data_IF_809963739570
#
_entry.id   IF_809963739570
#
_cell.length_a   1.000
_cell.length_b   1.000
_cell.length_c   1.000
_cell.angle_alpha   90.00
_cell.angle_beta   90.00
_cell.angle_gamma   90.00
#
_symmetry.space_group_name_H-M   'P 1'
#
loop_
_entity.id
_entity.type
_entity.pdbx_description
1 polymer ?
#
# COMPACT_ATOMS: atom_id res chain seq x y z
N UNK A 1 0.77 -23.31 -4.79
CA UNK A 1 0.87 -21.91 -3.88
C UNK A 1 1.98 -21.26 -4.44
N UNK A 2 1.72 -19.74 -4.31
CA UNK A 2 2.65 -18.19 -4.70
C UNK A 2 4.02 -18.75 -3.90
N UNK A 3 4.93 -18.58 -4.51
CA UNK A 3 6.19 -18.73 -3.53
C UNK A 3 6.58 -17.50 -3.42
N UNK A 4 6.48 -17.45 -2.23
CA UNK A 4 6.79 -16.08 -1.28
C UNK A 4 7.99 -15.66 -1.46
N UNK A 5 8.78 -15.36 -2.76
CA UNK A 5 10.33 -15.09 -2.85
C UNK A 5 10.80 -14.88 -1.28
N UNK A 6 11.60 -15.22 -1.02
CA UNK A 6 12.33 -14.48 0.53
C UNK A 6 12.73 -13.40 0.26
N UNK A 7 13.00 -11.88 0.76
CA UNK A 7 13.25 -10.41 -0.19
C UNK A 7 14.89 -11.05 0.73
N UNK A 8 15.09 -11.62 1.56
CA UNK A 8 16.87 -11.80 1.41
C UNK A 8 17.75 -12.85 0.35
N UNK A 9 16.60 -13.48 -0.25
CA UNK A 9 16.94 -14.42 -1.43
C UNK A 9 17.03 -13.34 -2.89
N UNK A 10 16.62 -12.38 -2.95
CA UNK A 10 16.60 -11.86 -4.46
C UNK A 10 17.78 -11.14 -4.60
N UNK A 11 18.43 -10.74 -5.72
CA UNK A 11 19.70 -9.92 -5.85
C UNK A 11 19.26 -8.94 -5.99
N UNK A 12 20.12 -7.93 -5.78
CA UNK A 12 20.40 -6.31 -5.28
C UNK A 12 19.37 -5.49 -6.49
N UNK A 13 19.50 -6.06 -7.66
CA UNK A 13 18.51 -5.16 -8.65
C UNK A 13 17.35 -6.10 -8.62
N UNK A 14 16.78 -7.24 -8.89
CA UNK A 14 15.46 -7.65 -8.47
C UNK A 14 14.67 -6.81 -6.94
N UNK A 15 15.47 -6.52 -5.97
CA UNK A 15 14.75 -6.08 -4.73
C UNK A 15 14.78 -4.40 -4.89
N UNK A 16 15.88 -3.77 -5.82
CA UNK A 16 15.24 -2.46 -6.06
C UNK A 16 14.68 -2.11 -6.96
N UNK A 17 14.28 -2.93 -8.19
CA UNK A 17 13.04 -3.08 -9.13
C UNK A 17 11.97 -3.11 -8.52
N UNK A 18 11.79 -4.57 -7.41
CA UNK A 18 10.65 -4.22 -6.37
C UNK A 18 10.33 -3.18 -5.61
N UNK A 19 11.47 -3.01 -5.38
CA UNK A 19 11.08 -1.64 -4.04
C UNK A 19 10.85 -0.50 -5.23
N UNK A 20 10.76 -0.10 -5.83
CA UNK A 20 10.45 0.83 -7.20
C UNK A 20 8.89 0.91 -7.32
N UNK A 21 7.98 -0.75 -7.81
CA UNK A 21 7.53 -0.92 -7.98
C UNK A 21 6.43 -1.09 -6.90
N UNK A 22 6.61 -1.33 -5.80
CA UNK A 22 6.32 -1.60 -4.42
C UNK A 22 5.61 0.25 -3.83
N UNK A 23 6.74 1.10 -4.04
CA UNK A 23 6.68 2.59 -3.86
C UNK A 23 5.40 2.93 -4.89
N UNK A 24 5.52 2.83 -6.27
CA UNK A 24 4.53 3.37 -6.99
C UNK A 24 3.13 2.23 -6.30
N UNK A 25 2.91 1.55 -6.54
CA UNK A 25 1.71 0.77 -5.65
C UNK A 25 1.33 1.18 -4.89
N UNK A 26 1.60 1.41 -3.71
CA UNK A 26 1.64 2.16 -2.48
C UNK A 26 1.05 3.54 -2.69
N UNK A 27 1.53 4.42 -4.07
CA UNK A 27 1.48 5.62 -4.18
C UNK A 27 -0.13 6.18 -4.85
N UNK A 28 -0.10 4.69 -5.70
CA UNK A 28 -1.57 5.10 -6.24
C UNK A 28 -2.34 4.29 -5.65
N UNK A 29 -2.45 2.76 -4.82
CA UNK A 29 -3.20 3.08 -3.43
C UNK A 29 -3.95 3.57 -2.49
N UNK A 30 -2.72 4.81 -2.00
CA UNK A 30 -3.11 5.61 -1.36
C UNK A 30 -3.81 7.15 -2.14
N UNK A 31 -3.64 7.09 -3.23
CA UNK A 31 -4.05 8.21 -4.03
C UNK A 31 -5.59 8.12 -3.94
N UNK A 32 -5.72 6.59 -4.82
CA UNK A 32 -7.40 6.53 -5.08
C UNK A 32 -7.93 6.14 -3.68
N UNK A 33 -7.64 5.53 -2.69
CA UNK A 33 -8.26 5.48 -1.15
C UNK A 33 -8.30 7.00 -0.60
N UNK A 34 -7.34 8.10 -0.83
CA UNK A 34 -7.90 9.31 -0.77
C UNK A 34 -9.01 9.76 -1.66
N UNK A 35 -9.16 9.43 -2.76
CA UNK A 35 -10.55 9.88 -3.35
C UNK A 35 -11.55 9.34 -3.27
N UNK A 36 -11.33 7.67 -3.16
CA UNK A 36 -12.88 7.16 -2.90
C UNK A 36 -13.13 7.92 -0.84
N UNK A 37 -12.35 8.07 -0.20
CA UNK A 37 -12.56 9.12 1.49
C UNK A 37 -13.01 10.46 0.91
N UNK A 38 -12.87 11.02 0.18
CA UNK A 38 -13.43 12.45 0.18
C UNK A 38 -14.92 12.28 -0.70
N UNK A 39 -15.03 10.92 -1.68
CA UNK A 39 -16.57 11.07 -2.22
C UNK A 39 -17.05 10.70 -1.46
N UNK A 40 -17.21 9.32 -0.15
CA UNK A 40 -17.58 8.79 0.47
C UNK A 40 -18.24 9.87 1.74
N UNK A 41 -17.00 10.73 2.25
CA UNK A 41 -17.41 11.87 2.94
C UNK A 41 -18.38 13.08 2.29
N UNK A 42 -18.28 13.05 1.25
CA UNK A 42 -19.12 14.55 0.32
C UNK A 42 -21.00 14.09 0.29
N UNK A 43 -20.45 11.96 0.08
CA UNK A 43 -22.25 11.45 -0.11
C UNK A 43 -22.72 11.55 1.82
N UNK A 44 -21.66 11.45 2.62
CA UNK A 44 -22.42 10.94 3.91
C UNK A 44 -22.91 13.00 4.31
N UNK A 45 -22.18 13.68 3.88
CA UNK A 45 -22.51 15.31 4.14
C UNK A 45 -23.73 14.96 3.84
N UNK A 46 -23.94 14.90 2.41
CA UNK A 46 -25.19 15.25 1.88
C UNK A 46 -26.56 14.72 1.96
N UNK A 47 -26.09 12.93 1.71
CA UNK A 47 -27.22 11.87 2.22
C UNK A 47 -27.34 11.52 3.37
N UNK A 48 -26.99 11.54 4.28
CA UNK A 48 -26.57 11.30 5.88
C UNK A 48 -25.71 9.60 5.84
N UNK A 49 -25.72 9.42 6.95
CA UNK A 49 -25.19 8.33 7.17
C UNK A 49 -25.83 7.16 6.36
N UNK A 50 -24.94 6.51 5.67
CA UNK A 50 -25.26 5.06 5.16
C UNK A 50 -24.04 3.76 4.93
N UNK A 51 -24.51 3.09 3.54
CA UNK A 51 -23.33 2.34 3.29
C UNK A 51 -22.20 3.00 2.65
N UNK A 52 -22.49 4.01 1.85
CA UNK A 52 -20.80 4.77 1.90
C UNK A 52 -19.53 5.45 2.91
N UNK A 53 -20.49 5.45 3.59
CA UNK A 53 -20.19 6.14 5.31
C UNK A 53 -19.51 4.86 5.81
N UNK A 54 -19.52 3.64 5.78
CA UNK A 54 -18.85 2.68 6.25
C UNK A 54 -17.80 2.17 5.14
N UNK A 55 -17.72 2.24 3.82
CA UNK A 55 -17.14 1.52 2.62
C UNK A 55 -15.72 2.11 2.86
N UNK A 56 -15.18 2.79 3.23
CA UNK A 56 -14.17 3.73 3.32
C UNK A 56 -13.31 2.67 4.15
N UNK A 57 -14.22 2.36 5.40
CA UNK A 57 -13.49 1.78 6.58
C UNK A 57 -12.84 -0.02 6.17
N UNK A 58 -13.50 -0.05 5.42
CA UNK A 58 -13.74 -1.84 5.07
C UNK A 58 -12.50 -1.61 4.33
N UNK A 59 -11.61 -0.97 3.85
CA UNK A 59 -10.26 -1.12 3.13
C UNK A 59 -9.45 -0.85 4.15
N UNK A 60 -9.31 -0.67 5.40
CA UNK A 60 -8.55 -0.07 6.30
C UNK A 60 -7.32 -1.49 6.37
N UNK A 61 -7.55 -2.71 6.69
CA UNK A 61 -6.81 -3.69 6.81
C UNK A 61 -6.30 -3.72 5.37
N UNK A 62 -6.54 -3.75 4.44
CA UNK A 62 -5.83 -3.33 3.12
C UNK A 62 -4.36 -2.63 3.20
N UNK A 63 -5.40 -1.09 3.67
CA UNK A 63 -4.13 -0.14 3.53
C UNK A 63 -3.07 -0.76 4.78
N UNK A 64 -3.45 -0.95 5.59
CA UNK A 64 -2.31 -1.24 6.80
C UNK A 64 -1.62 -2.78 6.24
N UNK A 65 -2.17 -3.96 5.51
CA UNK A 65 -1.39 -4.29 5.01
C UNK A 65 -0.11 -3.86 3.30
N UNK A 66 -0.61 -2.95 2.81
CA UNK A 66 0.35 -2.81 1.82
C UNK A 66 1.57 -1.80 2.78
N UNK A 67 1.08 -1.05 3.32
CA UNK A 67 2.13 0.03 4.10
C UNK A 67 3.12 -1.12 4.85
N UNK A 68 2.63 -2.41 5.71
CA UNK A 68 3.34 -2.98 5.97
C UNK A 68 4.10 -3.53 4.92
N UNK A 69 4.10 -4.50 3.86
CA UNK A 69 4.90 -4.63 3.10
C UNK A 69 5.56 -3.99 2.13
N UNK A 70 5.23 -2.71 1.81
CA UNK A 70 6.02 -1.93 1.68
C UNK A 70 7.48 -1.63 2.83
N UNK A 71 7.02 -1.81 3.92
CA UNK A 71 8.06 -1.35 4.93
C UNK A 71 8.70 -2.86 5.59
N UNK A 72 8.69 -3.56 5.10
CA UNK A 72 9.44 -5.30 5.25
C UNK A 72 10.51 -5.13 3.41
N UNK A 73 10.07 -4.32 2.45
CA UNK A 73 11.20 -4.13 1.23
C UNK A 73 11.70 -3.02 1.76
N UNK A 74 11.36 -1.85 2.33
CA UNK A 74 12.43 -0.97 2.49
C UNK A 74 13.78 -1.35 3.47
N UNK A 75 12.67 -2.36 4.90
CA UNK A 75 13.73 -2.81 5.79
C UNK A 75 14.85 -3.47 5.06
N UNK A 76 14.58 -4.51 4.02
CA UNK A 76 15.93 -5.19 3.45
C UNK A 76 16.55 -3.98 2.38
N UNK A 77 16.26 -3.70 1.70
CA UNK A 77 16.51 -2.40 1.38
C UNK A 77 18.02 -1.26 2.28
N UNK A 78 17.59 -1.30 3.29
CA UNK A 78 18.20 -0.44 3.91
C UNK A 78 19.27 -1.50 4.72
N UNK A 79 19.08 -2.47 4.92
CA UNK A 79 20.18 -3.62 5.88
C UNK A 79 21.20 -3.72 4.94
N UNK A 80 21.00 -3.53 3.23
CA UNK A 80 21.79 -4.10 2.01
C UNK A 80 22.59 -2.53 1.82
N UNK A 81 21.91 -1.13 2.61
CA UNK A 81 22.43 -0.03 2.44
C UNK A 81 22.43 0.44 0.62
N UNK A 82 21.34 0.21 0.03
CA UNK A 82 21.02 0.06 -1.39
C UNK A 82 20.19 1.61 -1.39
N UNK A 83 20.15 2.55 -0.50
CA UNK A 83 19.39 3.49 -0.40
C UNK A 83 19.80 4.80 -1.43
N UNK A 84 20.76 4.57 -1.88
CA UNK A 84 21.55 5.25 -3.14
C UNK A 84 21.41 5.48 -3.89
#
# INVERSE_FOLDING_TARGET
MKHSQNLTELSNEELQKLFKQARMFLKIFFSIFILLLITCLYITVNKGFGVFTILPLTFIPLVIANIFSYGKVKGEMKNRNLFN
#
